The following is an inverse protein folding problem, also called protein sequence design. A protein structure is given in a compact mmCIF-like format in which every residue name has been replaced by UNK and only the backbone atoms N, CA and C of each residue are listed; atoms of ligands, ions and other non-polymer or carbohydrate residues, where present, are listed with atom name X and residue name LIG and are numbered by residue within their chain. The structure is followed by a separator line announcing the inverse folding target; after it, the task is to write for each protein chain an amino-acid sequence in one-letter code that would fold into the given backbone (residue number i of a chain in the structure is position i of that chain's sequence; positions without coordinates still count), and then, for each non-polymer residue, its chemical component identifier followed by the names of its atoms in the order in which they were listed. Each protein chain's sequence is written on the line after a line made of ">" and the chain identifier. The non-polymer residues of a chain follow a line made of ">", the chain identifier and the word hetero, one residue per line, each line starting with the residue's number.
data_IF_577459580597
#
_entry.id   IF_577459580597
#
_cell.length_a   1.000
_cell.length_b   1.000
_cell.length_c   1.000
_cell.angle_alpha   90.00
_cell.angle_beta   90.00
_cell.angle_gamma   90.00
#
_symmetry.space_group_name_H-M   'P 1'
#
loop_
_entity.id
_entity.type
_entity.pdbx_description
1 polymer ?
#
# COMPACT_ATOMS: atom_id res chain seq x y z
N UNK A 1 -2.72 10.80 48.50
CA UNK A 1 -1.93 11.02 46.93
C UNK A 1 -0.43 11.71 47.60
N UNK A 2 0.29 10.76 47.42
CA UNK A 2 1.75 11.69 47.65
C UNK A 2 2.24 12.38 46.49
N UNK A 3 2.77 13.48 46.10
CA UNK A 3 2.99 13.93 45.13
C UNK A 3 4.27 13.05 44.53
N UNK A 4 4.46 12.75 43.74
CA UNK A 4 5.96 12.64 42.90
C UNK A 4 6.93 13.63 42.88
N UNK A 5 8.32 13.62 43.48
CA UNK A 5 9.56 14.51 43.33
C UNK A 5 9.95 15.36 42.57
N UNK A 6 9.56 16.60 42.58
CA UNK A 6 10.38 17.55 41.43
C UNK A 6 11.58 16.60 40.84
N UNK A 7 11.56 16.72 39.71
CA UNK A 7 12.75 16.26 38.99
C UNK A 7 12.47 15.44 37.76
N UNK A 8 11.44 14.33 37.49
CA UNK A 8 11.96 13.33 36.54
C UNK A 8 11.05 13.95 35.10
N UNK A 9 11.87 14.86 34.26
CA UNK A 9 11.45 15.11 33.10
C UNK A 9 11.27 13.78 32.42
N UNK A 10 9.85 13.09 31.95
CA UNK A 10 9.47 12.36 30.76
C UNK A 10 10.77 12.39 29.83
N UNK A 11 11.33 10.92 29.36
CA UNK A 11 12.03 11.19 28.12
C UNK A 11 11.68 10.59 26.95
N UNK A 12 11.50 11.23 26.24
CA UNK A 12 10.63 10.45 24.47
C UNK A 12 11.78 9.36 24.27
N UNK A 13 12.76 9.30 24.70
CA UNK A 13 13.61 8.55 24.32
C UNK A 13 13.61 6.97 24.62
N UNK A 14 13.51 6.94 25.83
CA UNK A 14 13.05 5.76 26.94
C UNK A 14 11.58 5.29 26.38
N UNK A 15 10.68 6.03 26.01
CA UNK A 15 9.58 5.36 25.69
C UNK A 15 9.92 5.18 24.35
N UNK A 16 10.51 5.36 23.52
CA UNK A 16 10.70 4.95 22.12
C UNK A 16 11.41 3.52 22.30
N UNK A 17 12.68 3.47 22.85
CA UNK A 17 13.09 2.29 23.36
C UNK A 17 12.18 1.21 23.60
N UNK A 18 11.20 1.27 24.66
CA UNK A 18 10.17 0.30 25.35
C UNK A 18 9.15 0.14 24.35
N UNK A 19 9.10 1.03 23.19
CA UNK A 19 8.28 0.92 21.81
C UNK A 19 8.72 -0.35 20.92
N UNK A 20 10.32 0.02 21.02
CA UNK A 20 11.12 -0.85 19.93
C UNK A 20 10.94 -2.63 20.79
N UNK A 21 11.28 -2.46 22.28
CA UNK A 21 11.22 -3.80 22.50
C UNK A 21 10.29 -4.67 22.53
N UNK A 22 9.04 -3.98 22.68
CA UNK A 22 7.85 -4.77 22.77
C UNK A 22 7.31 -4.90 21.29
N UNK A 23 7.74 -4.52 20.27
CA UNK A 23 7.40 -4.71 18.98
C UNK A 23 6.04 -3.63 18.48
N UNK A 24 6.27 -2.46 19.35
CA UNK A 24 4.91 -1.73 19.22
C UNK A 24 4.54 -0.98 17.78
N UNK A 25 3.39 -1.06 17.52
CA UNK A 25 3.42 -0.11 16.14
C UNK A 25 3.21 1.09 16.05
N UNK A 26 2.36 1.54 17.20
CA UNK A 26 2.48 3.33 17.88
C UNK A 26 2.92 3.61 19.30
N UNK A 27 2.79 4.79 19.37
CA UNK A 27 3.06 5.52 20.84
C UNK A 27 2.08 6.41 20.55
N UNK A 28 1.46 6.53 21.51
CA UNK A 28 0.33 7.59 21.81
C UNK A 28 0.74 8.85 23.44
N UNK A 29 0.92 9.66 22.98
CA UNK A 29 1.06 10.69 24.01
C UNK A 29 -0.35 11.34 24.28
N UNK A 30 -0.71 11.24 25.10
CA UNK A 30 -1.50 12.41 25.52
C UNK A 30 -1.83 12.75 27.07
N UNK A 31 -2.61 14.64 27.16
CA UNK A 31 -2.80 14.42 28.51
C UNK A 31 -3.57 14.19 29.36
N UNK A 32 -3.56 13.70 30.26
CA UNK A 32 -4.27 13.31 31.73
C UNK A 32 -4.17 11.58 31.33
N UNK A 33 -3.39 11.00 30.94
CA UNK A 33 -3.10 9.94 30.58
C UNK A 33 -1.91 8.92 31.05
N UNK A 34 -1.17 8.08 30.63
CA UNK A 34 -0.19 7.65 31.19
C UNK A 34 0.31 7.37 29.64
N UNK A 35 1.64 7.02 29.06
CA UNK A 35 1.78 6.54 27.72
C UNK A 35 1.49 5.20 27.34
N UNK A 36 1.15 5.01 26.08
CA UNK A 36 0.40 3.91 25.49
C UNK A 36 1.14 3.50 24.27
N UNK A 37 0.96 2.39 24.21
CA UNK A 37 1.88 1.37 23.44
C UNK A 37 0.41 0.89 22.25
N UNK A 38 0.42 0.49 20.99
CA UNK A 38 -0.38 -0.60 20.62
C UNK A 38 0.52 -1.73 20.37
N UNK A 39 0.56 -2.89 20.77
CA UNK A 39 1.22 -4.21 20.75
C UNK A 39 0.01 -5.06 20.59
N UNK A 40 0.37 -5.76 19.04
CA UNK A 40 -0.89 -6.58 18.22
C UNK A 40 -1.75 -5.65 18.01
N UNK A 41 -1.94 -5.17 17.92
CA UNK A 41 -3.30 -4.35 17.83
C UNK A 41 -4.44 -3.42 18.62
N UNK A 42 -3.72 -4.12 19.98
CA UNK A 42 -4.43 -3.82 21.71
C UNK A 42 -4.06 -2.12 21.72
N UNK A 43 -4.46 -1.09 22.62
CA UNK A 43 -3.58 -0.34 23.13
C UNK A 43 -3.48 -0.88 24.97
N UNK A 44 -2.11 -0.82 25.36
CA UNK A 44 -1.34 -1.17 26.05
C UNK A 44 -0.65 -0.38 26.81
N UNK A 45 -0.57 -0.31 28.37
CA UNK A 45 0.04 0.55 29.28
C UNK A 45 1.37 1.09 28.75
N UNK A 46 2.16 1.96 29.01
CA UNK A 46 3.95 1.70 28.77
C UNK A 46 4.37 1.21 30.19
N UNK A 47 5.48 0.83 30.66
CA UNK A 47 5.88 0.85 31.61
C UNK A 47 6.11 1.91 32.71
N UNK A 48 6.15 3.38 31.89
CA UNK A 48 6.13 4.39 33.06
C UNK A 48 4.91 4.77 33.08
N UNK A 49 4.91 4.53 35.07
CA UNK A 49 4.09 4.63 36.26
C UNK A 49 3.51 6.06 36.24
N UNK A 50 3.69 6.77 35.15
CA UNK A 50 3.00 8.30 35.16
C UNK A 50 2.22 8.75 34.02
N UNK A 51 1.13 9.83 34.92
CA UNK A 51 0.01 10.04 34.09
C UNK A 51 0.82 11.72 33.80
N UNK A 52 0.71 11.80 31.96
CA UNK A 52 1.26 12.88 31.27
C UNK A 52 0.45 14.83 31.79
N UNK A 53 1.36 15.44 31.86
CA UNK A 53 0.07 16.55 31.83
C UNK A 53 0.21 17.31 31.12
N UNK A 54 -0.54 18.19 30.66
CA UNK A 54 -0.41 19.40 29.56
C UNK A 54 0.95 19.85 29.21
N UNK A 55 1.74 19.91 29.92
CA UNK A 55 2.92 20.87 30.17
C UNK A 55 4.33 19.43 29.46
N UNK A 56 4.31 18.61 29.92
CA UNK A 56 5.00 17.40 29.56
C UNK A 56 4.38 16.56 28.16
N UNK A 57 3.13 16.81 27.96
CA UNK A 57 2.87 16.48 25.91
C UNK A 57 3.48 17.47 25.31
N UNK A 58 3.30 18.85 25.96
CA UNK A 58 3.84 19.87 24.69
C UNK A 58 5.62 19.87 24.82
N UNK A 59 5.88 19.46 25.82
CA UNK A 59 7.58 19.27 25.86
C UNK A 59 8.22 18.05 25.10
N UNK A 60 7.90 17.13 25.31
CA UNK A 60 7.85 15.88 24.35
C UNK A 60 7.36 15.78 23.04
N UNK A 61 6.67 16.79 22.30
CA UNK A 61 6.43 17.08 21.09
C UNK A 61 7.38 18.07 20.77
N UNK A 62 7.79 19.04 21.49
CA UNK A 62 8.33 19.93 21.10
C UNK A 62 10.27 19.97 21.25
N UNK A 63 10.30 18.82 21.31
CA UNK A 63 11.65 17.97 22.16
C UNK A 63 12.05 17.58 20.63
N UNK A 64 11.23 17.36 19.42
CA UNK A 64 11.60 16.27 18.42
C UNK A 64 11.20 17.40 16.90
N UNK A 65 10.35 18.33 17.13
CA UNK A 65 10.82 20.03 16.18
C UNK A 65 11.24 20.31 15.64
N UNK A 66 11.27 20.56 14.50
CA UNK A 66 12.39 22.08 14.29
C UNK A 66 11.75 23.26 14.73
N UNK A 67 12.48 24.27 14.90
CA UNK A 67 11.77 25.76 14.91
C UNK A 67 10.74 25.95 14.18
N UNK A 68 10.78 25.71 12.40
CA UNK A 68 10.15 25.91 11.03
C UNK A 68 9.10 25.13 11.65
N UNK A 69 8.66 23.69 12.47
CA UNK A 69 7.87 22.75 12.64
C UNK A 69 7.29 23.12 13.69
N UNK A 70 7.58 24.01 14.42
CA UNK A 70 6.95 24.56 15.96
C UNK A 70 6.33 25.53 15.39
N UNK A 71 6.64 26.48 14.49
CA UNK A 71 6.03 27.73 14.50
C UNK A 71 5.03 27.33 13.48
N UNK A 72 4.85 26.13 12.48
CA UNK A 72 3.76 25.67 11.65
C UNK A 72 2.38 25.06 12.27
N UNK A 73 3.24 24.16 13.38
CA UNK A 73 2.70 23.47 14.53
C UNK A 73 1.66 24.24 15.40
N UNK A 74 2.18 25.92 15.86
CA UNK A 74 1.49 26.34 16.48
C UNK A 74 0.16 27.78 15.71
N UNK A 75 0.10 27.88 14.10
CA UNK A 75 -0.64 28.10 13.37
C UNK A 75 -1.76 27.40 12.89
N UNK A 76 -1.37 25.88 12.92
CA UNK A 76 -2.10 25.06 11.77
C UNK A 76 -2.75 23.73 12.88
N UNK A 77 -2.27 24.23 13.88
CA UNK A 77 -2.76 22.88 15.39
C UNK A 77 -2.57 21.46 14.87
N UNK A 78 -2.15 21.28 13.76
CA UNK A 78 -1.64 19.72 13.79
C UNK A 78 -0.56 19.39 12.41
N UNK A 79 0.42 18.85 12.72
CA UNK A 79 1.48 18.60 11.90
C UNK A 79 1.75 17.12 11.85
N UNK A 80 2.36 16.74 10.98
CA UNK A 80 2.76 15.19 10.21
C UNK A 80 4.32 15.82 10.05
N UNK A 81 5.05 15.05 10.81
CA UNK A 81 6.66 14.89 10.74
C UNK A 81 7.46 13.83 10.44
N UNK A 82 8.65 13.56 10.49
CA UNK A 82 9.20 12.89 10.69
C UNK A 82 11.06 12.92 11.39
N UNK A 83 10.98 12.05 11.75
CA UNK A 83 12.77 12.47 12.44
C UNK A 83 13.50 10.73 12.81
N UNK A 84 14.66 11.25 13.17
CA UNK A 84 15.22 9.80 13.53
C UNK A 84 16.08 10.15 14.72
N UNK A 85 16.06 9.06 15.73
CA UNK A 85 16.87 8.92 16.57
C UNK A 85 18.18 8.35 16.18
N UNK A 86 19.31 8.85 16.43
CA UNK A 86 20.58 8.68 16.82
C UNK A 86 21.04 6.86 17.23
N UNK A 87 21.44 5.55 16.05
CA UNK A 87 21.54 4.70 16.98
C UNK A 87 20.38 4.00 17.49
N UNK A 88 19.02 4.47 16.87
CA UNK A 88 17.70 3.57 17.81
C UNK A 88 16.94 3.61 16.23
N UNK A 89 15.88 4.38 15.96
CA UNK A 89 14.90 4.42 14.57
C UNK A 89 15.11 5.71 13.86
N UNK A 90 13.90 5.70 12.80
CA UNK A 90 13.49 6.79 12.80
C UNK A 90 12.33 6.84 12.69
N UNK A 91 11.32 7.66 12.79
CA UNK A 91 9.72 7.69 12.89
C UNK A 91 9.11 8.92 12.68
N UNK A 92 7.71 8.18 12.56
CA UNK A 92 6.64 9.05 11.89
C UNK A 92 5.80 9.92 12.92
N UNK A 93 5.60 10.95 13.05
CA UNK A 93 5.16 11.74 14.42
C UNK A 93 4.14 12.45 13.68
N UNK A 94 3.01 12.50 14.63
CA UNK A 94 1.74 13.41 13.86
C UNK A 94 1.41 13.80 15.47
N UNK A 95 1.33 15.59 15.17
CA UNK A 95 0.98 16.44 16.49
C UNK A 95 -0.12 16.72 16.51
N UNK A 96 -1.15 16.97 17.31
CA UNK A 96 -2.42 17.51 17.51
C UNK A 96 -2.70 18.09 18.76
N UNK A 97 -4.14 19.22 18.36
CA UNK A 97 -4.30 19.99 19.40
C UNK A 97 -5.57 19.32 19.95
N UNK A 98 -5.79 18.34 21.36
CA UNK A 98 -6.95 18.51 21.68
C UNK A 98 -7.65 18.84 23.30
N UNK A 99 -8.71 19.56 23.10
CA UNK A 99 -8.90 19.93 24.58
C UNK A 99 -7.93 21.12 24.92
N UNK A 100 -7.39 21.96 24.11
CA UNK A 100 -6.73 23.00 24.44
C UNK A 100 -4.76 21.98 24.77
N UNK A 101 -4.65 20.87 24.47
CA UNK A 101 -3.55 20.28 24.84
C UNK A 101 -2.99 19.44 23.99
N UNK A 102 -1.43 19.45 23.70
CA UNK A 102 -1.03 18.87 22.79
C UNK A 102 -0.88 16.81 23.01
N UNK A 103 -1.32 16.60 21.89
CA UNK A 103 -0.89 15.17 21.62
C UNK A 103 -0.50 14.87 20.80
N UNK A 104 0.06 13.50 20.77
CA UNK A 104 1.05 12.69 19.89
C UNK A 104 1.33 11.39 19.71
N UNK A 105 1.04 10.92 18.07
CA UNK A 105 1.01 10.09 17.76
C UNK A 105 2.57 9.84 16.82
N UNK A 106 2.99 8.59 17.65
CA UNK A 106 4.18 8.46 16.45
C UNK A 106 4.39 6.92 15.98
N UNK A 107 5.30 6.66 15.02
CA UNK A 107 4.93 5.23 14.76
C UNK A 107 6.48 5.25 14.18
N UNK A 108 6.99 3.58 14.40
CA UNK A 108 8.45 3.44 14.03
C UNK A 108 8.51 3.39 12.33
N UNK A 109 8.95 4.16 11.64
CA UNK A 109 9.85 3.22 10.43
C UNK A 109 11.23 2.31 10.67
N UNK A 110 10.47 0.88 9.89
CA UNK A 110 11.28 -0.03 10.08
C UNK A 110 12.74 -0.11 9.34
N UNK A 111 13.89 -0.44 9.78
CA UNK A 111 14.99 -0.51 8.72
C UNK A 111 15.34 -1.79 8.66
N UNK A 112 14.01 -2.81 8.94
CA UNK A 112 14.54 -4.34 8.64
C UNK A 112 13.83 -4.65 6.83
N UNK A 113 14.65 -4.70 6.32
CA UNK A 113 13.75 -4.94 4.67
C UNK A 113 13.45 -6.27 4.23
N UNK A 114 12.69 -6.90 4.58
CA UNK A 114 12.33 -8.43 4.14
C UNK A 114 12.51 -8.11 3.13
N UNK A 115 12.95 -10.00 2.70
CA UNK A 115 13.23 -10.33 1.41
C UNK A 115 12.40 -10.80 0.69
N UNK A 116 12.39 -11.42 -0.86
CA UNK A 116 11.66 -11.58 -1.53
C UNK A 116 11.01 -12.93 -1.05
N UNK A 117 11.98 -13.90 -0.59
CA UNK A 117 11.39 -14.96 0.47
C UNK A 117 10.66 -15.11 0.90
N UNK A 118 10.91 -14.14 2.26
CA UNK A 118 9.76 -13.46 2.95
C UNK A 118 8.70 -13.07 3.09
N UNK A 119 8.37 -12.24 2.07
CA UNK A 119 7.55 -11.84 1.36
C UNK A 119 6.68 -13.00 0.50
N UNK A 120 6.80 -14.08 0.22
CA UNK A 120 6.43 -14.70 -0.69
C UNK A 120 6.12 -13.70 -1.99
N UNK A 121 7.07 -13.38 -2.33
CA UNK A 121 6.68 -12.55 -3.50
C UNK A 121 7.11 -13.75 -5.14
N UNK A 122 6.67 -13.86 -5.61
CA UNK A 122 6.79 -14.53 -7.40
C UNK A 122 7.72 -13.93 -7.79
N UNK A 123 9.10 -14.98 -8.44
CA UNK A 123 9.89 -14.47 -8.77
C UNK A 123 9.84 -13.19 -10.24
N UNK A 124 8.81 -13.46 -11.13
CA UNK A 124 8.60 -12.41 -11.87
C UNK A 124 8.95 -10.84 -11.16
N UNK A 125 8.41 -10.53 -9.94
CA UNK A 125 8.98 -9.69 -9.49
C UNK A 125 9.92 -9.31 -9.13
N UNK A 126 10.78 -10.06 -8.81
CA UNK A 126 12.48 -10.14 -8.48
C UNK A 126 13.42 -9.67 -10.16
N UNK A 127 12.62 -10.38 -11.54
CA UNK A 127 13.02 -10.13 -13.03
C UNK A 127 12.20 -8.75 -13.14
N UNK A 128 11.29 -7.91 -12.56
CA UNK A 128 10.58 -6.91 -13.10
C UNK A 128 12.01 -5.50 -12.34
N UNK A 129 12.79 -5.77 -11.41
CA UNK A 129 13.65 -5.49 -10.82
C UNK A 129 14.79 -4.96 -11.46
N UNK A 130 15.24 -6.21 -11.62
CA UNK A 130 16.33 -6.99 -12.90
C UNK A 130 16.57 -5.52 -14.33
N UNK A 131 15.38 -5.06 -14.75
CA UNK A 131 14.90 -4.40 -16.15
C UNK A 131 16.11 -3.13 -16.10
N UNK A 132 16.87 -2.73 -17.06
CA UNK A 132 17.99 -1.67 -16.88
C UNK A 132 16.83 -0.35 -17.11
N UNK A 133 16.08 -0.58 -17.58
CA UNK A 133 14.62 0.91 -17.82
C UNK A 133 13.46 0.92 -17.64
N UNK A 134 12.50 1.93 -18.04
CA UNK A 134 11.27 1.37 -18.44
C UNK A 134 10.58 1.92 -16.77
N UNK A 135 9.32 1.66 -16.97
CA UNK A 135 7.93 1.93 -16.00
C UNK A 135 7.52 0.55 -15.29
N UNK A 136 7.74 0.55 -13.78
CA UNK A 136 6.84 -1.03 -13.43
C UNK A 136 6.04 0.04 -12.15
N UNK A 137 4.74 -0.42 -12.19
CA UNK A 137 3.83 0.28 -11.24
C UNK A 137 3.39 -0.90 -10.12
N UNK A 138 3.60 -0.34 -8.86
CA UNK A 138 2.98 -1.24 -8.04
C UNK A 138 1.43 -0.82 -7.53
N UNK A 139 0.64 -1.43 -7.35
CA UNK A 139 -0.91 -0.87 -7.08
C UNK A 139 -1.59 -1.63 -6.44
N UNK A 140 -2.65 -1.30 -5.55
CA UNK A 140 -3.53 -1.64 -4.83
C UNK A 140 -3.86 -0.81 -4.03
N UNK A 141 -5.08 -1.12 -2.81
CA UNK A 141 -5.48 -0.15 -1.41
C UNK A 141 -4.34 0.11 -0.82
N UNK A 142 -5.26 1.10 0.13
CA UNK A 142 -4.22 1.47 1.39
C UNK A 142 -4.13 0.36 1.83
N UNK A 143 -2.68 0.04 2.98
CA UNK A 143 -2.08 -0.94 3.60
C UNK A 143 -2.28 -2.16 2.64
N UNK A 144 -2.46 -2.54 1.11
CA UNK A 144 -2.01 -3.34 0.61
C UNK A 144 -0.29 -4.21 0.64
N UNK A 145 0.50 -3.63 1.22
CA UNK A 145 2.09 -4.29 0.78
C UNK A 145 2.81 -3.16 0.29
N UNK A 146 2.09 -1.96 -0.62
CA UNK A 146 2.92 -1.87 -2.10
C UNK A 146 4.26 -1.27 -1.41
N UNK A 147 4.25 -0.35 -0.37
CA UNK A 147 5.85 0.13 -0.02
C UNK A 147 6.50 -1.17 0.27
N UNK A 148 6.22 -2.19 0.76
CA UNK A 148 7.25 -2.86 1.32
C UNK A 148 7.31 -3.99 0.30
N UNK A 149 6.65 -3.71 -0.92
CA UNK A 149 7.04 -4.85 -2.38
C UNK A 149 8.10 -3.65 -2.74
N UNK A 150 7.75 -2.28 -2.97
CA UNK A 150 8.90 -1.65 -3.25
C UNK A 150 10.13 -2.17 -2.85
N UNK A 151 10.37 -1.59 -1.28
CA UNK A 151 11.71 -1.69 -0.42
C UNK A 151 12.42 -2.78 -1.23
N UNK A 152 11.58 -4.48 -1.25
CA UNK A 152 12.50 -5.22 -1.25
C UNK A 152 12.83 -5.12 -2.52
N UNK A 153 12.03 -4.54 -3.86
CA UNK A 153 13.00 -4.30 -5.16
C UNK A 153 13.57 -3.54 -5.06
N UNK A 154 13.73 -2.09 -4.20
CA UNK A 154 15.05 -1.09 -3.80
C UNK A 154 16.11 -1.78 -3.32
N UNK A 155 15.44 -2.72 -2.85
CA UNK A 155 17.39 -3.29 -1.40
C UNK A 155 17.61 -4.42 -2.58
N UNK A 156 16.89 -4.64 -3.08
CA UNK A 156 17.56 -6.19 -4.40
C UNK A 156 18.34 -4.96 -5.41
N UNK A 157 18.25 -3.87 -5.57
CA UNK A 157 18.74 -3.51 -6.72
C UNK A 157 19.90 -2.73 -6.08
N UNK A 158 20.03 -2.34 -4.94
CA UNK A 158 20.70 -1.58 -3.96
C UNK A 158 22.22 -2.41 -3.54
N UNK A 159 21.59 -4.22 -3.45
CA UNK A 159 22.63 -5.58 -3.14
C UNK A 159 23.44 -5.23 -4.53
N UNK A 160 22.65 -5.63 -5.72
CA UNK A 160 23.22 -6.36 -6.93
C UNK A 160 24.23 -5.20 -7.72
N UNK A 161 23.88 -3.93 -7.70
CA UNK A 161 24.64 -2.97 -8.83
C UNK A 161 24.88 -1.88 -7.85
N UNK A 162 25.84 -1.48 -8.81
CA UNK A 162 26.44 -0.29 -8.44
C UNK A 162 26.37 1.04 -9.05
N UNK A 163 24.78 1.62 -8.74
CA UNK A 163 24.52 3.29 -9.06
C UNK A 163 23.98 4.26 -8.29
N UNK A 164 23.12 4.69 -8.74
CA UNK A 164 22.73 5.97 -8.19
C UNK A 164 20.84 5.45 -8.01
N UNK A 165 20.19 5.43 -6.75
CA UNK A 165 18.93 5.26 -6.85
C UNK A 165 18.26 6.51 -5.83
N UNK A 166 17.22 6.86 -6.25
CA UNK A 166 16.52 8.41 -6.15
C UNK A 166 15.22 7.95 -5.66
N UNK A 167 14.68 7.99 -4.49
CA UNK A 167 13.55 8.13 -3.79
C UNK A 167 13.04 9.29 -3.49
N UNK A 168 11.58 9.63 -4.09
CA UNK A 168 10.52 10.57 -3.62
C UNK A 168 9.23 10.52 -2.75
N UNK A 169 9.54 10.46 -1.48
CA UNK A 169 8.36 9.72 -0.79
C UNK A 169 7.69 10.70 -0.17
N UNK A 170 6.34 10.50 0.47
CA UNK A 170 5.23 10.99 1.79
C UNK A 170 4.42 10.02 2.02
N UNK A 171 4.97 9.79 3.18
CA UNK A 171 6.49 10.11 4.01
C UNK A 171 7.23 8.60 3.60
N UNK A 172 8.67 8.99 3.84
CA UNK A 172 9.52 7.59 3.40
C UNK A 172 8.75 6.75 4.61
N UNK A 173 8.52 5.41 3.59
CA UNK A 173 8.28 4.33 4.32
C UNK A 173 9.30 3.02 5.20
N UNK A 174 10.45 3.28 4.83
CA UNK A 174 11.67 2.49 4.68
C UNK A 174 12.87 3.07 4.25
N UNK A 175 13.98 3.07 5.62
CA UNK A 175 15.18 3.57 5.39
C UNK A 175 16.12 2.18 4.49
N UNK A 176 16.66 3.14 3.62
CA UNK A 176 17.54 2.00 2.38
C UNK A 176 18.88 2.96 2.92
N UNK A 177 19.99 1.41 3.42
CA UNK A 177 21.53 2.32 3.63
C UNK A 177 21.96 2.09 2.22
N UNK A 178 23.27 2.62 1.89
CA UNK A 178 23.97 2.73 1.14
C UNK A 178 24.52 0.98 1.00
N UNK A 179 24.90 0.25 -0.10
CA UNK A 179 25.12 -0.43 0.22
C UNK A 179 25.51 -0.80 -1.34
N UNK A 180 25.34 -1.55 -2.47
CA UNK A 180 25.79 -1.26 -4.32
C UNK A 180 26.06 -0.33 -4.56
N UNK A 181 24.70 0.75 -4.16
CA UNK A 181 24.35 2.04 -4.53
C UNK A 181 24.30 2.91 -4.19
N UNK A 182 24.34 4.57 -4.14
CA UNK A 182 24.19 4.81 -3.83
C UNK A 182 22.57 5.73 -2.96
N UNK A 183 21.94 5.79 -2.59
CA UNK A 183 20.77 5.91 -2.21
C UNK A 183 20.13 7.25 -1.80
N UNK A 184 19.91 8.18 -2.42
CA UNK A 184 19.22 9.21 -1.86
C UNK A 184 17.92 9.36 -1.56
N UNK A 185 17.20 9.48 -0.68
CA UNK A 185 16.01 9.02 0.14
C UNK A 185 15.22 10.84 0.11
N UNK A 186 14.05 11.33 -0.34
CA UNK A 186 13.91 12.50 -0.53
C UNK A 186 12.42 12.28 -0.01
N UNK A 187 11.84 13.24 1.11
CA UNK A 187 10.48 13.30 1.90
C UNK A 187 9.89 14.76 1.42
N UNK A 188 8.36 14.50 1.11
CA UNK A 188 8.16 15.76 0.76
C UNK A 188 7.65 16.39 1.69
N UNK A 189 7.56 18.01 1.68
CA UNK A 189 7.42 18.99 2.66
C UNK A 189 8.73 18.71 3.88
N UNK A 190 9.50 17.94 3.58
CA UNK A 190 11.15 18.13 4.57
C UNK A 190 12.05 18.30 3.58
N UNK A 191 12.88 17.95 2.50
CA UNK A 191 13.81 17.60 1.39
C UNK A 191 13.35 18.61 0.39
N UNK A 192 11.77 18.41 0.03
CA UNK A 192 11.19 18.68 -1.38
C UNK A 192 9.93 19.12 -1.33
N UNK A 193 9.47 20.44 -1.86
CA UNK A 193 8.23 21.19 -1.70
C UNK A 193 7.10 20.11 -2.20
N UNK A 194 7.28 19.50 -3.36
CA UNK A 194 6.30 18.53 -4.22
C UNK A 194 7.00 17.70 -4.64
N UNK A 195 6.03 16.51 -5.19
CA UNK A 195 6.88 15.38 -6.06
C UNK A 195 7.26 15.94 -7.33
N UNK A 196 6.30 16.61 -7.93
CA UNK A 196 6.35 17.12 -9.72
C UNK A 196 7.47 18.03 -9.59
N UNK A 197 8.07 19.07 -8.27
CA UNK A 197 9.86 19.53 -8.57
C UNK A 197 10.43 18.71 -7.67
N UNK A 198 10.47 17.73 -7.39
CA UNK A 198 11.10 16.25 -7.03
C UNK A 198 12.22 16.13 -8.46
N UNK A 199 10.54 15.19 -8.84
CA UNK A 199 10.89 14.38 -10.15
C UNK A 199 11.87 15.60 -11.63
N UNK A 200 11.01 16.74 -11.11
CA UNK A 200 11.86 17.66 -12.46
C UNK A 200 13.56 17.80 -12.39
N UNK A 201 13.80 17.81 -11.46
CA UNK A 201 15.37 17.86 -10.76
C UNK A 201 16.49 16.91 -10.89
N UNK A 202 15.46 15.01 -10.28
CA UNK A 202 16.17 14.16 -10.29
C UNK A 202 16.76 13.64 -11.72
N UNK A 203 16.07 14.14 -12.91
CA UNK A 203 17.03 14.09 -14.07
C UNK A 203 18.28 14.15 -13.93
N UNK A 204 18.69 15.23 -13.13
CA UNK A 204 19.86 16.28 -13.09
C UNK A 204 20.78 15.50 -11.92
N UNK A 205 20.16 14.93 -11.19
CA UNK A 205 21.27 14.14 -10.06
C UNK A 205 21.46 12.84 -10.52
N UNK A 206 21.94 12.24 -12.32
CA UNK A 206 22.75 11.12 -12.34
C UNK A 206 21.77 10.19 -11.76
N UNK A 207 20.26 9.66 -11.83
CA UNK A 207 19.95 8.75 -11.26
C UNK A 207 19.92 7.67 -12.37
N UNK A 208 20.01 6.14 -12.23
CA UNK A 208 19.99 4.93 -12.98
C UNK A 208 18.50 4.53 -12.12
N UNK A 209 17.53 4.86 -10.96
CA UNK A 209 16.56 4.15 -10.72
C UNK A 209 15.78 4.99 -9.83
N UNK A 210 14.88 5.53 -9.89
CA UNK A 210 13.76 6.25 -9.23
C UNK A 210 12.59 5.59 -8.81
N UNK A 211 12.32 5.96 -7.44
CA UNK A 211 10.89 5.80 -6.56
C UNK A 211 10.27 6.43 -6.85
N UNK A 212 9.44 6.54 -7.32
CA UNK A 212 8.30 7.88 -7.22
C UNK A 212 7.07 7.23 -5.93
N UNK A 213 6.87 7.61 -4.88
CA UNK A 213 5.98 7.26 -3.61
C UNK A 213 4.58 7.14 -4.35
N UNK A 214 4.05 8.06 -4.91
CA UNK A 214 2.98 7.68 -5.43
C UNK A 214 2.58 9.10 -6.77
N UNK A 215 2.00 8.35 -7.76
CA UNK A 215 1.41 9.50 -8.83
C UNK A 215 -0.45 9.36 -8.40
N UNK A 216 -0.45 10.67 -8.17
CA UNK A 216 -2.28 11.34 -8.11
C UNK A 216 -1.82 12.19 -8.68
N UNK A 217 -1.51 12.99 -9.79
CA UNK A 217 -1.74 14.14 -10.64
C UNK A 217 -0.98 14.57 -11.78
N UNK A 218 -1.03 14.92 -13.06
CA UNK A 218 -1.14 15.15 -14.42
C UNK A 218 0.74 15.29 -14.32
N UNK A 219 1.07 15.99 -13.54
CA UNK A 219 2.60 16.60 -13.64
C UNK A 219 3.33 15.36 -12.76
N UNK A 220 3.16 14.71 -12.04
CA UNK A 220 3.64 13.60 -11.46
C UNK A 220 3.72 12.38 -12.54
N UNK A 221 2.55 12.20 -12.95
CA UNK A 221 2.21 11.37 -14.19
C UNK A 221 3.41 11.28 -15.51
N UNK A 222 3.18 12.24 -15.84
CA UNK A 222 4.30 12.91 -16.74
C UNK A 222 5.46 13.06 -16.31
N UNK A 223 6.03 13.93 -15.35
CA UNK A 223 7.28 13.26 -14.97
C UNK A 223 7.84 11.76 -15.09
N UNK A 224 7.04 11.02 -14.29
CA UNK A 224 7.33 9.05 -14.18
C UNK A 224 7.49 8.58 -15.88
N UNK A 225 6.96 9.14 -16.90
CA UNK A 225 6.56 8.78 -18.32
C UNK A 225 7.94 9.02 -19.01
N UNK A 226 8.33 10.53 -18.50
CA UNK A 226 9.30 10.74 -19.29
C UNK A 226 10.99 10.18 -18.87
N UNK A 227 10.66 10.29 -17.16
CA UNK A 227 12.22 9.31 -16.44
C UNK A 227 12.40 8.05 -17.21
N UNK A 228 11.47 7.29 -17.26
CA UNK A 228 10.87 5.92 -17.66
C UNK A 228 11.81 5.97 -19.40
N UNK A 229 11.08 7.20 -20.34
CA UNK A 229 11.56 6.94 -20.96
C UNK A 229 12.85 7.34 -21.82
N UNK A 230 13.46 8.34 -20.87
CA UNK A 230 14.53 8.78 -20.83
C UNK A 230 16.17 7.62 -20.54
N UNK A 231 15.52 6.67 -20.24
CA UNK A 231 15.97 5.38 -20.23
C UNK A 231 16.22 4.72 -18.66
N UNK A 232 15.74 5.77 -17.49
CA UNK A 232 16.09 5.24 -16.17
C UNK A 232 14.68 3.91 -15.68
N UNK A 233 15.41 3.29 -14.54
CA UNK A 233 14.09 2.28 -14.55
C UNK A 233 13.34 3.20 -13.69
N UNK A 234 11.91 3.39 -13.25
CA UNK A 234 11.40 3.56 -12.54
C UNK A 234 9.97 3.06 -12.05
N UNK A 235 10.14 3.22 -10.76
CA UNK A 235 9.23 2.44 -9.82
C UNK A 235 7.76 3.65 -9.29
N UNK A 236 6.90 3.20 -9.42
CA UNK A 236 6.03 4.09 -8.80
C UNK A 236 4.45 3.79 -8.38
N UNK A 237 3.56 4.13 -7.53
CA UNK A 237 2.41 3.75 -6.43
C UNK A 237 0.88 4.28 -7.61
N UNK A 238 0.17 3.22 -7.70
CA UNK A 238 -1.36 3.95 -7.85
C UNK A 238 -2.23 3.08 -6.78
N UNK A 239 -3.76 3.96 -6.38
CA UNK A 239 -4.61 3.35 -5.75
C UNK A 239 -5.57 2.63 -6.47
N UNK A 240 -5.03 1.52 -7.68
CA UNK A 240 -6.39 0.65 -8.52
C UNK A 240 -6.00 -0.26 -7.89
N UNK A 241 -7.44 -1.32 -8.61
CA UNK A 241 -7.36 -2.42 -8.08
C UNK A 241 -7.22 -3.60 -9.01
N UNK A 242 -6.93 -3.32 -10.21
CA UNK A 242 -6.49 -3.93 -11.40
C UNK A 242 -5.44 -3.38 -12.26
N UNK A 243 -4.25 -4.13 -13.39
CA UNK A 243 -3.17 -4.03 -13.95
C UNK A 243 -4.28 -3.23 -15.51
N UNK A 244 -5.74 -3.19 -15.95
CA UNK A 244 -6.31 -2.65 -16.76
C UNK A 244 -6.61 -1.32 -15.77
N UNK A 245 -7.45 -1.54 -14.63
CA UNK A 245 -7.65 0.17 -14.13
C UNK A 245 -6.31 0.90 -14.00
N UNK A 246 -5.17 0.33 -14.06
CA UNK A 246 -3.72 1.29 -13.04
C UNK A 246 -3.75 1.73 -14.79
N UNK A 247 -3.62 1.47 -15.88
CA UNK A 247 -3.31 2.07 -17.49
C UNK A 247 -4.25 3.12 -17.99
N UNK A 248 -5.84 2.27 -17.37
CA UNK A 248 -6.44 3.76 -17.74
C UNK A 248 -6.39 5.07 -16.95
N UNK A 249 -6.27 4.87 -15.31
CA UNK A 249 -6.19 5.48 -14.79
C UNK A 249 -4.64 6.79 -15.15
N UNK A 250 -3.86 5.87 -15.53
CA UNK A 250 -2.70 7.04 -16.26
C UNK A 250 -3.18 7.84 -17.43
N UNK A 251 -4.22 7.27 -18.17
CA UNK A 251 -4.46 7.56 -19.77
C UNK A 251 -5.36 8.93 -19.18
N UNK A 252 -6.36 8.73 -18.49
CA UNK A 252 -7.71 9.35 -18.18
C UNK A 252 -6.86 10.52 -17.37
N UNK A 253 -6.50 10.68 -16.82
CA UNK A 253 -5.65 11.96 -15.92
C UNK A 253 -5.04 12.93 -17.54
N UNK A 254 -4.71 13.01 -18.35
CA UNK A 254 -4.68 13.56 -19.71
C UNK A 254 -5.59 14.60 -20.03
N UNK A 255 -5.66 15.60 -20.79
CA UNK A 255 -7.12 15.93 -21.54
C UNK A 255 -7.20 14.88 -22.75
N UNK A 256 -8.52 14.67 -23.38
CA UNK A 256 -8.30 14.10 -24.59
C UNK A 256 -7.70 14.25 -25.89
N UNK A 257 -7.16 15.28 -26.09
CA UNK A 257 -6.53 15.52 -27.51
C UNK A 257 -4.93 14.87 -27.26
N UNK A 258 -4.49 14.81 -25.66
CA UNK A 258 -3.21 14.17 -25.78
C UNK A 258 -3.00 12.39 -25.54
N UNK A 259 -4.08 11.95 -25.01
CA UNK A 259 -4.39 10.58 -24.49
C UNK A 259 -4.10 9.69 -25.94
N UNK A 260 -4.02 9.63 -26.95
CA UNK A 260 -3.30 8.98 -27.76
C UNK A 260 -1.71 8.55 -27.83
N UNK A 261 -1.15 10.24 -27.85
CA UNK A 261 -0.16 10.12 -27.09
C UNK A 261 0.95 9.10 -26.09
N UNK A 262 -0.10 9.98 -25.13
CA UNK A 262 0.20 9.27 -23.79
C UNK A 262 0.07 7.69 -23.68
N UNK A 263 -0.91 6.86 -24.31
CA UNK A 263 -0.86 5.41 -24.62
C UNK A 263 0.25 4.88 -25.53
N UNK A 264 0.84 5.68 -26.55
CA UNK A 264 1.75 5.36 -27.43
C UNK A 264 3.19 5.47 -26.22
N UNK A 265 3.66 6.59 -25.44
CA UNK A 265 4.27 6.89 -24.67
C UNK A 265 4.39 5.55 -23.41
N UNK A 266 3.23 5.11 -22.68
CA UNK A 266 2.71 4.63 -21.92
C UNK A 266 3.38 2.80 -22.38
N UNK A 267 2.68 2.32 -23.66
CA UNK A 267 3.10 1.36 -24.16
C UNK A 267 4.72 1.04 -24.58
N UNK A 268 4.93 2.21 -24.62
CA UNK A 268 6.90 2.34 -25.10
C UNK A 268 7.15 1.44 -23.52
N UNK A 269 7.07 2.41 -22.45
CA UNK A 269 7.97 2.23 -21.40
C UNK A 269 7.71 1.56 -19.83
N UNK A 270 6.15 1.09 -20.37
CA UNK A 270 6.01 0.18 -19.25
C UNK A 270 6.53 -0.87 -19.17
N UNK A 271 6.90 -1.88 -18.23
CA UNK A 271 7.36 -3.16 -17.84
C UNK A 271 6.66 -4.06 -17.37
N UNK A 272 6.00 -3.70 -16.56
CA UNK A 272 4.46 -4.30 -15.51
C UNK A 272 3.83 -3.77 -14.86
N UNK A 273 3.01 -4.25 -14.25
CA UNK A 273 2.33 -3.65 -13.20
C UNK A 273 1.82 -5.26 -12.21
N UNK A 274 1.75 -4.54 -10.77
CA UNK A 274 1.69 -5.56 -9.59
C UNK A 274 0.54 -5.37 -8.79
N UNK A 275 -0.50 -5.76 -9.15
CA UNK A 275 -1.48 -5.33 -8.15
C UNK A 275 -2.06 -6.03 -7.05
N UNK A 276 -1.49 -5.63 -6.03
CA UNK A 276 -1.47 -6.28 -4.37
C UNK A 276 -2.66 -6.04 -4.09
N UNK A 277 -3.08 -7.25 -2.94
CA UNK A 277 -4.09 -7.08 -1.65
C UNK A 277 -3.22 -8.01 -0.82
N UNK A 278 -3.55 -7.49 -0.03
CA UNK A 278 -3.36 -8.79 1.76
C UNK A 278 -4.91 -9.05 2.25
N UNK A 279 -4.69 -10.40 2.60
CA UNK A 279 -6.01 -11.33 3.22
C UNK A 279 -5.14 -11.84 4.57
N UNK A 280 -6.16 -11.93 5.53
CA UNK A 280 -5.95 -12.23 6.79
C UNK A 280 -5.29 -14.21 6.26
N UNK A 281 -4.71 -14.27 7.25
CA UNK A 281 -4.55 -16.11 7.25
C UNK A 281 -5.46 -16.58 7.81
N UNK A 282 -5.72 -17.96 7.39
CA UNK A 282 -6.77 -18.85 7.70
C UNK A 282 -6.40 -19.75 8.84
N UNK A 283 -5.16 -19.72 9.37
CA UNK A 283 -4.53 -19.89 10.71
C UNK A 283 -3.41 -18.58 11.28
N UNK A 284 -3.28 -18.98 12.15
CA UNK A 284 -2.17 -18.19 13.43
C UNK A 284 -2.81 -16.56 12.96
N UNK A 285 -1.49 -15.90 12.96
CA UNK A 285 -1.65 -14.50 12.82
C UNK A 285 -0.60 -14.01 11.37
N UNK A 286 -1.24 -12.75 10.62
CA UNK A 286 -0.22 -12.52 9.90
C UNK A 286 -1.50 -12.24 8.66
N UNK A 287 -0.88 -11.55 7.62
CA UNK A 287 -1.67 -11.70 5.86
C UNK A 287 -0.82 -12.86 5.35
N UNK A 288 -1.42 -13.06 4.27
CA UNK A 288 -0.80 -13.43 2.73
C UNK A 288 -1.54 -12.47 1.72
N UNK A 289 -0.80 -12.46 0.77
CA UNK A 289 -0.13 -11.34 -0.16
C UNK A 289 -1.08 -12.28 -1.49
N UNK A 290 -1.79 -11.59 -2.05
CA UNK A 290 -2.51 -12.47 -3.48
C UNK A 290 -1.91 -10.81 -4.36
N UNK A 291 -1.57 -11.54 -5.71
CA UNK A 291 -0.92 -10.13 -6.36
C UNK A 291 -1.55 -10.51 -7.81
N UNK A 292 -2.17 -9.78 -8.45
CA UNK A 292 -2.13 -9.87 -10.07
C UNK A 292 -1.12 -9.58 -10.57
N UNK A 293 -0.45 -9.88 -11.65
CA UNK A 293 0.94 -9.15 -12.26
C UNK A 293 0.83 -9.36 -14.06
N UNK A 294 0.97 -8.43 -14.21
CA UNK A 294 0.83 -7.82 -15.89
C UNK A 294 2.13 -7.61 -16.21
N UNK A 295 2.79 -8.46 -16.56
CA UNK A 295 4.31 -8.83 -17.67
C UNK A 295 3.75 -8.20 -19.14
N UNK A 296 4.89 -6.42 -19.21
CA UNK A 296 4.28 -5.89 -20.32
C UNK A 296 4.87 -6.82 -21.70
N UNK A 297 4.52 -7.77 -22.79
CA UNK A 297 4.64 -8.29 -23.90
C UNK A 297 4.76 -7.18 -24.85
N UNK A 298 5.29 -7.69 -26.28
CA UNK A 298 4.76 -6.57 -27.78
C UNK A 298 2.83 -6.89 -27.58
N UNK A 299 2.26 -7.86 -27.40
CA UNK A 299 0.80 -7.95 -27.50
C UNK A 299 0.48 -7.03 -26.77
N UNK A 300 0.61 -7.14 -25.37
CA UNK A 300 0.05 -6.05 -24.52
C UNK A 300 0.30 -4.89 -24.89
N UNK A 301 1.70 -4.14 -25.43
CA UNK A 301 2.13 -2.80 -25.97
C UNK A 301 1.14 -2.38 -27.12
N UNK A 302 0.80 -3.37 -27.82
CA UNK A 302 -0.13 -3.44 -29.34
C UNK A 302 -1.43 -2.97 -28.56
N UNK A 303 -2.09 -3.69 -27.15
CA UNK A 303 -3.07 -3.08 -26.99
C UNK A 303 -3.54 -2.07 -26.17
N UNK A 304 -2.28 -1.53 -25.58
CA UNK A 304 -2.25 -0.23 -25.06
C UNK A 304 -2.61 1.04 -26.13
N UNK A 305 -1.42 0.71 -26.90
CA UNK A 305 -1.27 1.57 -27.59
C UNK A 305 -2.52 1.81 -28.53
N UNK A 306 -3.44 0.72 -29.08
CA UNK A 306 -4.52 0.60 -29.53
C UNK A 306 -6.11 0.94 -29.28
N UNK A 307 -5.76 1.47 -27.97
CA UNK A 307 -7.03 1.29 -26.73
C UNK A 307 -7.62 0.00 -26.41
N UNK A 308 -7.14 -1.38 -26.40
CA UNK A 308 -7.90 -2.11 -26.42
C UNK A 308 -8.02 -3.05 -25.03
N UNK A 309 -7.96 -1.86 -23.74
CA UNK A 309 -7.08 -2.12 -22.88
C UNK A 309 -8.57 -3.24 -22.12
N UNK A 310 -9.18 -3.72 -22.14
CA UNK A 310 -10.57 -4.75 -21.81
C UNK A 310 -9.88 -5.81 -22.44
N UNK A 311 -9.24 -6.37 -23.63
CA UNK A 311 -8.35 -7.28 -23.74
C UNK A 311 -7.34 -7.90 -23.33
N UNK A 312 -7.03 -7.08 -22.21
CA UNK A 312 -5.54 -7.71 -20.87
C UNK A 312 -5.74 -8.77 -20.60
N UNK A 313 -6.65 -8.55 -19.68
CA UNK A 313 -7.61 -9.78 -18.79
C UNK A 313 -7.43 -11.27 -19.60
N UNK A 314 -8.05 -11.40 -20.70
CA UNK A 314 -7.92 -11.91 -21.45
C UNK A 314 -6.02 -12.88 -22.10
N UNK A 315 -5.50 -11.92 -22.06
CA UNK A 315 -4.26 -12.32 -22.44
C UNK A 315 -3.04 -12.65 -21.28
N UNK A 316 -3.67 -12.46 -20.00
CA UNK A 316 -2.64 -12.35 -18.96
C UNK A 316 -3.20 -13.43 -18.38
N UNK A 317 -4.71 -14.15 -18.79
CA UNK A 317 -4.65 -15.56 -18.04
C UNK A 317 -4.05 -16.52 -19.45
N UNK A 318 -4.15 -16.47 -20.43
CA UNK A 318 -3.15 -17.32 -21.02
C UNK A 318 -1.45 -16.79 -21.27
N UNK A 319 -1.22 -15.40 -20.24
CA UNK A 319 0.18 -15.16 -20.53
C UNK A 319 1.20 -16.51 -19.10
N UNK A 320 0.84 -17.04 -18.28
CA UNK A 320 1.28 -17.81 -17.35
C UNK A 320 2.74 -18.14 -17.74
N UNK A 321 3.11 -18.17 -18.97
CA UNK A 321 4.35 -18.90 -19.34
C UNK A 321 5.90 -17.38 -19.06
N UNK A 322 4.85 -15.91 -19.52
CA UNK A 322 5.93 -14.96 -18.82
C UNK A 322 5.98 -14.68 -17.53
N UNK A 323 4.91 -15.21 -16.65
CA UNK A 323 4.71 -15.02 -15.01
C UNK A 323 3.68 -14.06 -15.16
N UNK A 324 2.72 -13.77 -15.97
CA UNK A 324 1.68 -13.20 -15.56
C UNK A 324 0.99 -14.17 -14.97
N UNK A 325 -0.12 -13.66 -14.05
CA UNK A 325 -1.03 -13.71 -12.94
C UNK A 325 -2.60 -12.81 -12.85
N UNK A 326 -3.30 -13.85 -12.56
CA UNK A 326 -4.48 -12.93 -12.64
C UNK A 326 -5.16 -12.80 -10.92
N UNK A 327 -5.61 -12.04 -10.38
CA UNK A 327 -5.96 -12.49 -8.79
C UNK A 327 -6.41 -13.31 -8.85
N UNK A 328 -7.42 -13.73 -9.41
CA UNK A 328 -8.33 -15.29 -9.03
C UNK A 328 -6.92 -16.39 -8.83
N UNK A 329 -5.98 -16.32 -9.65
CA UNK A 329 -5.07 -17.22 -10.02
C UNK A 329 -4.28 -17.63 -8.96
N UNK A 330 -4.01 -16.20 -8.19
CA UNK A 330 -3.31 -16.03 -7.13
C UNK A 330 -4.10 -16.53 -5.36
N UNK A 331 -5.12 -16.21 -5.48
CA UNK A 331 -6.48 -16.28 -4.47
C UNK A 331 -6.72 -17.79 -4.25
N UNK A 332 -6.74 -18.36 -5.98
CA UNK A 332 -6.65 -19.85 -5.97
C UNK A 332 -5.56 -20.87 -5.51
N UNK A 333 -3.81 -20.24 -5.44
CA UNK A 333 -3.07 -20.54 -4.72
C UNK A 333 -2.82 -20.88 -3.98
N UNK A 334 -3.82 -19.69 -2.84
CA UNK A 334 -3.66 -19.70 -1.50
C UNK A 334 -4.53 -20.48 -0.71
N UNK A 335 -5.53 -20.14 -1.67
CA UNK A 335 -6.89 -21.30 -1.17
C UNK A 335 -6.21 -22.84 -1.21
N UNK A 336 -5.80 -23.11 -2.12
CA UNK A 336 -4.82 -24.64 -2.44
C UNK A 336 -4.33 -24.77 -1.25
N UNK A 337 -3.20 -24.06 -1.17
CA UNK A 337 -1.79 -24.47 0.04
C UNK A 337 -2.64 -24.19 1.52
N UNK A 338 -3.61 -23.67 1.70
CA UNK A 338 -5.45 -23.75 3.02
C UNK A 338 -4.12 -22.23 3.94
N UNK A 339 -3.63 -21.62 2.88
CA UNK A 339 -2.98 -20.19 3.56
C UNK A 339 -4.12 -19.05 4.28
N UNK A 340 -5.29 -18.91 3.15
CA UNK A 340 -6.07 -18.27 3.11
C UNK A 340 -7.62 -18.87 3.39
N UNK A 341 -8.65 -18.44 3.63
CA UNK A 341 -10.47 -19.39 3.23
C UNK A 341 -10.93 -18.58 2.14
N UNK A 342 -11.76 -19.50 1.52
CA UNK A 342 -12.94 -19.64 0.61
C UNK A 342 -13.61 -18.13 0.52
N UNK A 343 -13.93 -17.87 1.60
CA UNK A 343 -14.60 -16.46 2.26
C UNK A 343 -13.59 -15.43 2.08
N UNK A 344 -12.82 -15.37 2.22
CA UNK A 344 -11.51 -14.14 2.37
C UNK A 344 -11.25 -13.86 0.92
N UNK A 345 -11.25 -14.98 0.14
CA UNK A 345 -10.89 -14.95 -1.34
C UNK A 345 -11.82 -14.74 -2.42
N UNK A 346 -13.25 -14.79 -1.69
CA UNK A 346 -14.69 -14.70 -2.95
C UNK A 346 -14.20 -13.25 -2.50
N UNK A 347 -14.20 -12.14 -1.02
CA UNK A 347 -14.66 -11.03 -1.00
C UNK A 347 -13.80 -10.43 -1.50
N UNK A 348 -12.42 -10.93 -2.70
CA UNK A 348 -10.97 -10.11 -2.84
C UNK A 348 -11.13 -10.11 -4.50
N UNK A 349 -11.84 -11.31 -4.67
CA UNK A 349 -11.97 -12.09 -6.26
C UNK A 349 -12.80 -10.93 -6.93
N UNK A 350 -11.94 -10.25 -8.39
CA UNK A 350 -12.15 -9.99 -9.21
C UNK A 350 -13.74 -10.38 -10.08
N UNK A 351 -13.67 -11.48 -10.16
CA UNK A 351 -14.88 -12.38 -10.88
C UNK A 351 -15.11 -13.73 -9.48
N UNK A 352 -15.81 -13.64 -8.73
CA UNK A 352 -16.11 -14.47 -7.88
C UNK A 352 -16.89 -15.73 -8.59
N UNK A 353 -17.38 -16.06 -9.70
CA UNK A 353 -18.27 -17.22 -10.21
C UNK A 353 -16.78 -18.03 -10.98
N UNK A 354 -15.83 -17.08 -11.68
CA UNK A 354 -14.50 -17.62 -11.96
C UNK A 354 -13.90 -18.30 -10.85
N UNK A 355 -13.49 -17.58 -9.92
CA UNK A 355 -12.80 -18.30 -8.98
C UNK A 355 -13.62 -19.21 -8.20
N UNK A 356 -15.10 -19.57 -8.26
CA UNK A 356 -15.82 -20.83 -7.53
C UNK A 356 -15.63 -21.97 -8.78
N UNK A 357 -15.88 -21.89 -9.93
CA UNK A 357 -15.70 -22.57 -10.66
C UNK A 357 -13.61 -23.10 -10.54
N UNK A 358 -13.17 -22.62 -10.50
CA UNK A 358 -11.60 -22.87 -10.19
C UNK A 358 -11.32 -23.67 -9.29
N UNK A 359 -11.93 -22.97 -7.85
CA UNK A 359 -12.38 -24.67 -6.71
C UNK A 359 -13.37 -25.57 -6.84
N UNK A 360 -14.18 -25.93 -8.13
CA UNK A 360 -14.96 -26.81 -8.26
C UNK A 360 -16.38 -26.96 -7.49
N UNK A 361 -16.86 -25.07 -7.11
CA UNK A 361 -18.08 -25.11 -6.48
C UNK A 361 -19.22 -24.37 -7.57
N UNK A 362 -20.09 -24.73 -7.50
CA UNK A 362 -21.54 -23.84 -8.37
C UNK A 362 -21.16 -22.46 -8.08
N UNK A 363 -21.27 -21.96 -9.38
CA UNK A 363 -21.44 -19.98 -9.48
C UNK A 363 -22.33 -19.92 -8.68
N UNK A 364 -22.30 -18.24 -8.34
CA UNK A 364 -23.25 -18.09 -7.53
C UNK A 364 -24.53 -17.35 -8.41
N UNK A 365 -25.99 -17.89 -8.09
CA UNK A 365 -27.12 -17.72 -8.86
C UNK A 365 -26.87 -15.91 -9.27
N UNK A 366 -26.96 -15.17 -10.05
CA UNK A 366 -26.73 -14.08 -10.64
C UNK A 366 -28.80 -13.65 -10.34
N UNK A 367 -29.32 -14.37 -10.19
CA UNK A 367 -30.42 -13.54 -9.83
C UNK A 367 -31.79 -13.31 -11.48
N UNK A 368 -30.71 -13.43 -12.59
CA UNK A 368 -31.19 -13.00 -13.86
C UNK A 368 -31.69 -14.00 -14.62
N UNK A 369 -31.84 -14.80 -14.15
CA UNK A 369 -32.89 -16.25 -14.57
C UNK A 369 -34.20 -15.80 -14.70
N UNK A 370 -34.72 -14.69 -16.00
CA UNK A 370 -35.64 -13.96 -15.91
C UNK A 370 -37.09 -15.43 -16.18
N UNK A 371 -37.98 -14.92 -15.55
CA UNK A 371 -39.34 -15.34 -16.03
C UNK A 371 -39.61 -16.12 -17.33
N UNK A 372 -39.91 -16.30 -17.62
CA UNK A 372 -41.11 -17.25 -18.74
C UNK A 372 -40.96 -18.66 -18.96
N UNK A 373 -42.10 -19.24 -18.18
CA UNK A 373 -42.66 -20.50 -19.10
C UNK A 373 -43.51 -21.52 -17.89
N UNK A 374 -44.88 -21.09 -18.19
CA UNK A 374 -45.55 -21.88 -17.85
C UNK A 374 -45.86 -22.67 -16.55
N UNK A 375 -46.69 -21.84 -15.97
CA UNK A 375 -47.93 -22.49 -15.11
C UNK A 375 -48.41 -23.80 -15.75
N UNK A 376 -48.83 -25.36 -15.71
CA UNK A 376 -49.63 -26.21 -15.97
C UNK A 376 -50.91 -26.11 -15.15
N UNK A 377 -52.35 -25.27 -15.38
CA UNK A 377 -53.42 -25.58 -15.08
C UNK A 377 -53.97 -26.64 -15.05
N UNK A 378 -53.88 -27.55 -13.49
CA UNK A 378 -54.54 -29.14 -13.86
C UNK A 378 -55.03 -28.69 -12.17
N UNK A 379 -56.12 -28.68 -11.41
CA UNK A 379 -57.45 -29.09 -11.74
C UNK A 379 -58.24 -30.09 -10.63
N UNK A 380 -58.66 -29.95 -9.76
CA UNK A 380 -59.42 -30.64 -9.59
C UNK A 380 -59.57 -31.17 -7.82
N UNK A 381 -60.44 -30.59 -7.54
CA UNK A 381 -61.57 -30.87 -6.43
C UNK A 381 -61.18 -32.33 -5.74
N UNK A 382 -61.82 -31.92 -4.38
CA UNK A 382 -62.80 -32.26 -3.18
C UNK A 382 -62.15 -31.84 -1.83
N UNK A 383 -63.76 -31.39 -1.65
CA UNK A 383 -64.14 -31.72 -0.56
C UNK A 383 -64.11 -32.76 0.83
N UNK A 384 -64.12 -32.54 1.99
CA UNK A 384 -65.34 -32.60 2.75
C UNK A 384 -64.79 -32.25 3.98
N UNK A 385 -65.99 -31.31 4.54
CA UNK A 385 -66.58 -31.41 5.67
C UNK A 385 -66.16 -31.79 7.53
N UNK A 386 -66.34 -30.51 8.29
CA UNK A 386 -66.80 -30.76 9.33
C UNK A 386 -66.07 -30.52 10.39
N UNK A 387 -66.17 -30.00 11.32
CA UNK A 387 -67.01 -29.68 12.15
C UNK A 387 -66.43 -29.12 13.46
N UNK A 388 -67.77 -28.32 13.97
CA UNK A 388 -68.08 -27.91 15.24
C UNK A 388 -67.35 -27.92 16.38
N UNK A 389 -67.72 -27.25 17.08
CA UNK A 389 -67.70 -26.85 18.59
C UNK A 389 -67.00 -25.82 19.66
N UNK A 390 -67.81 -24.73 20.03
CA UNK A 390 -67.97 -23.77 21.34
C UNK A 390 -66.53 -24.34 21.95
N UNK A 391 -65.80 -23.17 22.55
CA UNK A 391 -66.33 -22.33 23.50
C UNK A 391 -65.44 -21.27 23.57
#
# INVERSE_FOLDING_TARGET
>A
MTAPASGTSVNLRALLEEMIERDASDLHITAGERAKLRVDGDITNSELEYVLTPKDTLQLAYSVLTENQKKRFEMEDELDFSFGIQNLARFRGNCFKQRGCVSMVIRQIPFNIRSFTDLGLPSVIAKMAEKPRGLVLVTGPTGSGKSTTLAAMIDKINRERKGHIITVEDPIEFIHRHQGCIVNQREVGTDTKSFANALKYALREDPDTILIGEMRDLETIQAALTIAETGHLAFATLHTNSAAEAINRIIDVFPSHQQSQVRAQLAFVLEGIITQTLLPKAKGRGRAMAAEILVVTPAIRALIRDDKIHQIYSLMQSGKKYGMQTLNDALYQLYMSREVTDEECLRVSSDPNEFLRMIGRMPLDDGSAGGNGDRPLTGGLNRDKAGAGRK
#
